data_IF_158638880302
#
_entry.id   IF_158638880302
#
_cell.length_a   1.000
_cell.length_b   1.000
_cell.length_c   1.000
_cell.angle_alpha   90.00
_cell.angle_beta   90.00
_cell.angle_gamma   90.00
#
_symmetry.space_group_name_H-M   'P 1'
#
loop_
_entity.id
_entity.type
_entity.pdbx_description
1 polymer ?
#
# COMPACT_ATOMS: atom_id res chain seq x y z
N UNK A 1 9.52 30.84 4.01
CA UNK A 1 9.24 29.78 4.85
C UNK A 1 8.25 29.32 3.67
N UNK A 2 8.33 28.05 3.44
CA UNK A 2 7.42 27.55 2.17
C UNK A 2 6.14 27.42 3.19
N UNK A 3 4.79 27.12 3.16
CA UNK A 3 3.65 26.78 3.50
C UNK A 3 3.58 25.04 3.73
N UNK A 4 3.39 25.02 5.00
CA UNK A 4 3.58 23.22 5.52
C UNK A 4 2.43 22.69 4.78
N UNK A 5 3.09 21.64 3.76
CA UNK A 5 2.09 20.35 3.12
C UNK A 5 0.37 20.15 3.54
N UNK A 6 0.32 20.52 5.06
CA UNK A 6 -0.97 20.35 5.93
C UNK A 6 -1.71 21.54 5.93
N UNK A 7 -1.29 22.54 5.11
CA UNK A 7 -2.31 23.91 4.55
C UNK A 7 -2.12 23.52 3.16
N UNK A 8 -1.73 22.44 2.40
CA UNK A 8 -2.35 22.62 1.24
C UNK A 8 -4.41 21.89 1.11
N UNK A 9 -4.89 22.16 0.53
CA UNK A 9 -6.35 22.10 0.66
C UNK A 9 -6.47 21.02 -0.15
N UNK A 10 -5.81 20.14 -1.21
CA UNK A 10 -5.52 19.11 -1.81
C UNK A 10 -5.33 18.19 -1.08
N UNK A 11 -4.27 18.21 -0.34
CA UNK A 11 -3.73 17.61 0.94
C UNK A 11 -5.18 16.80 1.72
N UNK A 12 -5.22 18.43 2.35
CA UNK A 12 -6.05 17.62 3.72
C UNK A 12 -7.54 17.06 3.20
N UNK A 13 -8.02 17.31 1.85
CA UNK A 13 -9.40 16.90 1.59
C UNK A 13 -9.14 15.30 1.19
N UNK A 14 -7.92 14.91 1.11
CA UNK A 14 -7.67 13.32 0.62
C UNK A 14 -7.61 12.42 1.80
N UNK A 15 -7.99 11.79 1.81
CA UNK A 15 -7.83 10.19 2.55
C UNK A 15 -6.99 9.82 1.89
N UNK A 16 -5.61 8.49 2.66
CA UNK A 16 -4.84 7.97 2.44
C UNK A 16 -5.16 6.48 2.89
N UNK A 17 -5.18 5.98 2.04
CA UNK A 17 -5.26 4.36 2.40
C UNK A 17 -4.39 3.46 2.03
N UNK A 18 -3.60 3.33 3.15
CA UNK A 18 -2.27 2.88 3.29
C UNK A 18 -2.57 0.81 3.19
N UNK A 19 -2.10 0.36 2.67
CA UNK A 19 -2.60 -1.03 1.85
C UNK A 19 -1.37 -2.17 2.14
N UNK A 20 -1.31 -3.25 2.49
CA UNK A 20 -0.38 -4.10 2.71
C UNK A 20 -0.77 -5.16 2.20
N UNK A 21 -0.37 -6.15 1.20
CA UNK A 21 -0.88 -7.74 1.16
C UNK A 21 0.46 -9.02 1.51
N UNK A 22 0.03 -9.73 2.36
CA UNK A 22 0.34 -11.15 2.22
C UNK A 22 0.45 -11.83 1.22
N UNK A 23 1.29 -12.68 0.39
CA UNK A 23 1.16 -13.46 -0.58
C UNK A 23 1.79 -14.67 -0.55
N UNK A 24 1.02 -16.01 -1.23
CA UNK A 24 2.14 -16.83 -1.76
C UNK A 24 2.88 -16.88 -3.00
N UNK A 25 3.92 -17.90 -2.73
CA UNK A 25 5.18 -17.81 -3.77
C UNK A 25 5.66 -18.86 -4.55
N UNK A 26 4.04 -19.13 -5.69
CA UNK A 26 4.10 -20.32 -6.28
C UNK A 26 5.28 -20.29 -7.50
N UNK A 27 5.65 -21.44 -7.67
CA UNK A 27 7.01 -21.44 -8.73
C UNK A 27 6.62 -21.33 -9.79
N UNK A 28 7.14 -20.04 -10.85
CA UNK A 28 6.54 -19.86 -12.16
C UNK A 28 5.19 -19.70 -12.19
N UNK A 29 4.48 -18.87 -11.01
CA UNK A 29 3.24 -18.33 -11.47
C UNK A 29 3.39 -17.07 -10.70
N UNK A 30 2.55 -15.74 -10.38
CA UNK A 30 1.68 -14.31 -10.31
C UNK A 30 1.72 -15.19 -8.75
N UNK A 31 1.63 -14.55 -7.65
CA UNK A 31 1.84 -14.58 -6.33
C UNK A 31 0.45 -14.17 -5.85
N UNK A 32 -0.39 -14.93 -5.38
CA UNK A 32 -2.31 -14.83 -4.54
C UNK A 32 -1.94 -14.02 -3.31
N UNK A 33 -2.83 -13.17 -3.17
CA UNK A 33 -3.12 -12.91 -2.02
C UNK A 33 -3.79 -13.21 -0.64
N UNK A 34 -3.46 -13.99 0.22
CA UNK A 34 -3.19 -14.68 1.70
C UNK A 34 -4.11 -13.78 2.81
N UNK A 35 -3.90 -12.68 2.73
CA UNK A 35 -4.07 -11.67 3.46
C UNK A 35 -3.79 -9.96 3.18
N UNK A 36 -5.14 -9.39 3.84
CA UNK A 36 -4.96 -8.30 3.41
C UNK A 36 -5.06 -6.87 4.59
N UNK A 37 -4.85 -5.96 4.42
CA UNK A 37 -4.63 -4.77 5.72
C UNK A 37 -5.14 -3.51 4.83
N UNK A 38 -5.57 -2.96 5.33
CA UNK A 38 -5.73 -1.36 4.87
C UNK A 38 -5.87 -0.23 6.60
N UNK A 39 -5.40 0.78 6.53
CA UNK A 39 -5.07 1.77 7.33
C UNK A 39 -5.48 3.07 6.95
N UNK A 40 -6.99 3.76 7.15
CA UNK A 40 -7.22 5.26 6.05
C UNK A 40 -6.86 6.16 7.33
N UNK A 41 -6.25 6.92 6.64
CA UNK A 41 -5.82 7.99 7.57
C UNK A 41 -6.54 9.20 6.89
N UNK A 42 -6.97 10.56 7.87
CA UNK A 42 -7.26 11.53 7.20
C UNK A 42 -6.55 13.14 7.64
N UNK A 43 -6.17 13.85 7.58
CA UNK A 43 -5.75 15.12 7.97
C UNK A 43 -6.56 15.79 8.84
N UNK A 44 -5.87 15.65 10.29
CA UNK A 44 -6.60 16.51 11.51
C UNK A 44 -5.93 17.43 12.30
N UNK A 45 -6.01 18.99 11.67
CA UNK A 45 -5.29 20.06 11.99
C UNK A 45 -3.88 19.71 11.28
N UNK A 46 -2.77 19.87 11.94
CA UNK A 46 -1.25 19.39 11.48
C UNK A 46 -1.05 18.50 11.58
N UNK A 47 -1.98 17.08 11.78
CA UNK A 47 -1.29 15.87 11.69
C UNK A 47 -2.08 14.83 11.05
N UNK A 48 -1.65 13.25 10.49
CA UNK A 48 -2.20 12.65 9.80
C UNK A 48 -2.59 11.48 10.83
N UNK A 49 -3.76 11.25 11.09
CA UNK A 49 -4.99 10.84 12.23
C UNK A 49 -5.36 9.40 11.56
N UNK A 50 -5.53 8.30 12.19
CA UNK A 50 -6.04 7.17 11.82
C UNK A 50 -7.51 7.30 12.09
N UNK A 51 -8.34 7.24 11.09
CA UNK A 51 -9.56 7.20 11.14
C UNK A 51 -10.57 5.69 10.59
N UNK A 52 -10.00 4.93 10.26
CA UNK A 52 -10.77 3.32 9.91
C UNK A 52 -9.14 2.12 9.95
N UNK A 53 -9.67 1.24 9.85
CA UNK A 53 -9.03 -0.19 9.41
C UNK A 53 -9.73 -1.29 8.85
N UNK A 54 -9.15 -2.23 8.03
CA UNK A 54 -9.35 -3.34 7.75
C UNK A 54 -8.41 -4.61 7.50
N UNK A 55 -8.80 -5.37 7.85
CA UNK A 55 -7.85 -6.60 7.50
C UNK A 55 -8.41 -7.70 7.67
N UNK A 56 -8.46 -9.02 6.61
CA UNK A 56 -9.15 -10.08 6.27
C UNK A 56 -8.38 -10.91 6.08
N UNK A 57 -7.84 -12.17 6.13
CA UNK A 57 -7.36 -13.50 5.60
C UNK A 57 -8.24 -14.32 4.29
N UNK A 58 -7.28 -14.17 3.42
CA UNK A 58 -8.14 -15.03 2.42
C UNK A 58 -7.69 -16.14 1.97
N UNK A 59 -8.51 -17.19 1.17
CA UNK A 59 -8.33 -18.63 1.02
C UNK A 59 -7.82 -18.57 -0.55
N UNK A 60 -6.57 -18.58 -0.72
CA UNK A 60 -5.55 -18.86 -2.04
C UNK A 60 -6.52 -19.91 -2.82
N UNK A 61 -6.33 -19.76 -4.27
CA UNK A 61 -6.95 -20.94 -4.92
C UNK A 61 -5.71 -21.69 -5.33
N UNK A 62 -6.49 -23.24 -5.23
CA UNK A 62 -6.04 -24.33 -5.59
C UNK A 62 -4.94 -24.54 -6.25
N UNK A 63 -4.31 -23.73 -7.08
CA UNK A 63 -3.05 -23.75 -8.02
C UNK A 63 -2.15 -22.76 -7.06
N UNK A 64 -1.91 -22.17 -5.94
CA UNK A 64 -1.17 -21.28 -5.41
C UNK A 64 -1.45 -21.80 -4.23
N UNK A 65 -1.21 -22.79 -3.71
CA UNK A 65 -1.48 -23.54 -2.44
C UNK A 65 -0.34 -22.57 -1.43
N UNK A 66 -0.76 -22.28 -0.33
CA UNK A 66 0.21 -22.25 1.16
C UNK A 66 1.54 -22.98 1.31
N UNK A 67 2.54 -22.74 0.87
CA UNK A 67 3.93 -23.50 1.12
C UNK A 67 4.73 -23.25 2.39
N UNK A 68 5.27 -24.33 2.65
CA UNK A 68 6.05 -23.95 4.01
C UNK A 68 6.72 -22.97 4.52
N UNK A 69 7.39 -22.74 3.20
CA UNK A 69 8.44 -20.93 3.02
C UNK A 69 7.12 -19.66 3.37
N UNK A 70 5.83 -19.65 2.53
CA UNK A 70 5.11 -18.87 2.72
C UNK A 70 4.47 -18.67 4.56
N UNK A 71 4.45 -19.92 5.11
CA UNK A 71 3.71 -20.09 6.41
C UNK A 71 5.23 -19.79 7.28
N UNK A 72 6.24 -20.07 6.99
CA UNK A 72 7.81 -19.56 7.51
C UNK A 72 7.93 -18.08 7.49
N UNK A 73 7.43 -17.12 6.74
CA UNK A 73 7.56 -15.48 6.68
C UNK A 73 6.54 -15.37 7.42
N UNK A 74 5.06 -15.62 6.81
CA UNK A 74 4.20 -14.17 7.38
C UNK A 74 3.61 -15.43 8.74
N UNK A 75 3.78 -16.44 8.81
CA UNK A 75 3.16 -16.97 9.95
C UNK A 75 1.78 -17.37 9.43
N UNK A 76 1.11 -17.67 8.55
CA UNK A 76 -0.06 -18.13 7.79
C UNK A 76 0.42 -19.45 7.59
N UNK A 77 -0.77 -20.67 7.88
CA UNK A 77 -0.70 -21.62 7.63
C UNK A 77 -2.01 -22.31 6.86
N UNK A 78 -2.06 -23.23 5.71
CA UNK A 78 -3.20 -23.53 5.07
C UNK A 78 -4.40 -23.83 6.18
N UNK A 79 -4.20 -24.24 7.22
CA UNK A 79 -5.44 -24.00 8.25
C UNK A 79 -6.37 -23.21 8.34
N UNK A 80 -5.73 -22.12 8.91
CA UNK A 80 -5.81 -20.69 9.15
C UNK A 80 -6.67 -19.91 7.56
N UNK A 81 -6.65 -20.25 6.71
CA UNK A 81 -7.00 -19.84 5.59
C UNK A 81 -8.13 -20.70 4.51
N UNK A 82 -8.63 -22.21 5.94
CA UNK A 82 -9.12 -23.04 4.89
C UNK A 82 -10.22 -22.51 4.34
N UNK A 83 -11.17 -21.90 5.49
CA UNK A 83 -12.31 -22.07 5.48
C UNK A 83 -12.67 -20.04 5.13
N UNK A 84 -11.64 -19.24 4.86
CA UNK A 84 -11.97 -18.32 4.89
C UNK A 84 -12.25 -17.89 3.37
N UNK A 85 -13.06 -16.41 3.22
CA UNK A 85 -13.40 -16.40 2.03
C UNK A 85 -12.21 -16.22 0.35
N UNK A 86 -12.63 -16.54 -0.86
CA UNK A 86 -11.60 -16.24 -1.73
C UNK A 86 -11.60 -14.99 -1.74
N UNK A 87 -10.26 -14.74 -2.05
CA UNK A 87 -9.76 -13.45 -2.72
C UNK A 87 -10.40 -12.53 -3.61
N UNK A 88 -11.25 -12.86 -4.46
CA UNK A 88 -12.19 -11.72 -5.18
C UNK A 88 -13.35 -11.49 -3.90
N UNK A 89 -14.08 -12.10 -3.40
CA UNK A 89 -15.20 -11.66 -2.40
C UNK A 89 -14.26 -10.84 -1.38
N UNK A 90 -13.22 -10.93 -0.75
CA UNK A 90 -12.14 -10.23 0.34
C UNK A 90 -12.25 -8.75 -0.09
N UNK A 91 -11.57 -8.88 -1.78
CA UNK A 91 -11.64 -7.27 -2.66
C UNK A 91 -13.02 -6.81 -2.85
N UNK A 92 -13.51 -7.31 -3.34
CA UNK A 92 -15.35 -7.02 -3.85
C UNK A 92 -15.51 -5.88 -2.37
N UNK A 93 -15.47 -7.02 -1.10
CA UNK A 93 -15.77 -6.06 0.35
C UNK A 93 -14.82 -4.93 0.10
N UNK A 94 -13.56 -4.83 0.01
CA UNK A 94 -12.80 -3.65 0.34
C UNK A 94 -13.27 -2.81 -0.31
N UNK A 95 -13.36 -3.36 -1.83
CA UNK A 95 -13.86 -2.21 -2.64
C UNK A 95 -14.97 -1.09 -2.58
N UNK A 96 -16.12 -1.92 -1.75
CA UNK A 96 -17.07 -1.59 -1.03
C UNK A 96 -16.62 -0.69 0.09
N UNK A 97 -16.14 -1.07 0.80
CA UNK A 97 -15.65 -0.08 2.30
C UNK A 97 -14.97 0.85 1.93
N UNK A 98 -14.48 0.85 0.78
CA UNK A 98 -13.09 2.35 0.38
C UNK A 98 -14.17 3.25 -0.36
N UNK A 99 -15.59 3.02 -0.05
CA UNK A 99 -16.56 4.04 -1.11
C UNK A 99 -16.67 5.45 -0.21
N UNK A 100 -16.21 6.03 -0.51
CA UNK A 100 -16.06 7.87 0.03
C UNK A 100 -16.51 8.17 -0.88
N UNK A 101 -16.95 9.38 -1.13
CA UNK A 101 -17.47 10.76 -1.88
C UNK A 101 -16.31 11.50 -2.01
N UNK A 102 -15.22 11.26 -1.15
CA UNK A 102 -14.13 12.44 -0.82
C UNK A 102 -12.78 12.14 -1.85
N UNK A 103 -11.78 12.49 -2.42
CA UNK A 103 -10.50 12.22 -2.96
C UNK A 103 -10.16 10.95 -1.82
N UNK A 104 -9.41 10.37 -2.30
CA UNK A 104 -8.95 9.31 -1.75
C UNK A 104 -7.77 8.75 -2.79
N UNK A 105 -6.29 8.23 -2.10
CA UNK A 105 -5.39 7.68 -2.65
C UNK A 105 -5.41 6.75 -1.75
N UNK A 106 -4.49 5.53 -2.44
CA UNK A 106 -3.93 4.17 -1.97
C UNK A 106 -2.14 4.69 -1.49
N UNK A 107 -1.15 3.98 -0.68
CA UNK A 107 -0.49 4.36 0.09
C UNK A 107 0.10 2.66 -0.29
N UNK A 108 1.02 2.44 -0.51
CA UNK A 108 1.73 1.16 -0.41
C UNK A 108 3.66 1.77 -0.28
N UNK A 109 4.20 0.26 0.50
CA UNK A 109 5.58 0.62 0.39
C UNK A 109 5.69 -0.48 -0.71
N UNK A 110 6.28 -0.37 -1.62
CA UNK A 110 6.65 -0.69 -3.05
C UNK A 110 5.11 -1.22 -4.09
N UNK A 111 4.42 0.21 -4.22
CA UNK A 111 3.31 0.23 -4.80
C UNK A 111 3.40 -0.90 -6.10
N UNK A 112 4.30 -1.04 -7.06
CA UNK A 112 4.18 -1.92 -8.17
C UNK A 112 3.44 -3.12 -7.97
N UNK A 113 3.92 -3.44 -6.39
CA UNK A 113 3.43 -5.59 -6.11
C UNK A 113 2.00 -5.32 -6.09
N UNK A 114 1.34 -4.31 -4.79
CA UNK A 114 -0.14 -3.77 -4.69
C UNK A 114 -0.73 -3.71 -5.66
N UNK A 115 -0.34 -2.68 -6.96
CA UNK A 115 -1.16 -2.46 -8.14
C UNK A 115 -1.17 -3.56 -8.80
N UNK A 116 -0.10 -4.91 -8.93
CA UNK A 116 -0.33 -5.96 -9.84
C UNK A 116 -1.18 -6.50 -8.72
N UNK A 117 -1.46 -6.65 -7.69
CA UNK A 117 -2.26 -7.87 -7.35
C UNK A 117 -3.76 -6.99 -7.17
N UNK A 118 -4.33 -5.55 -7.01
CA UNK A 118 -4.97 -5.14 -7.72
C UNK A 118 -5.56 -5.22 -8.74
N UNK A 119 -4.54 -5.15 -10.15
CA UNK A 119 -4.92 -5.11 -11.55
C UNK A 119 -5.58 -6.55 -11.84
N UNK A 120 -4.89 -7.75 -11.20
CA UNK A 120 -4.90 -9.21 -11.75
C UNK A 120 -6.58 -9.72 -11.01
N UNK A 121 -6.93 -8.79 -9.89
CA UNK A 121 -8.14 -8.57 -9.16
C UNK A 121 -8.99 -7.46 -9.99
N UNK A 122 -9.21 -6.80 -10.52
CA UNK A 122 -9.62 -5.32 -11.07
C UNK A 122 -11.13 -6.10 -11.68
N UNK A 123 -12.07 -6.87 -11.99
CA UNK A 123 -13.31 -7.61 -12.48
C UNK A 123 -14.25 -7.53 -10.62
N UNK A 124 -12.98 -7.60 -9.47
CA UNK A 124 -13.88 -7.78 -8.29
C UNK A 124 -13.71 -6.19 -7.21
N UNK A 125 -12.18 -5.83 -7.57
CA UNK A 125 -12.45 -4.70 -7.10
C UNK A 125 -11.56 -3.05 -8.24
N UNK A 126 -12.83 -2.59 -8.63
CA UNK A 126 -12.90 -1.71 -10.08
C UNK A 126 -11.92 -0.64 -9.73
N UNK A 127 -12.41 -0.30 -8.33
CA UNK A 127 -12.29 1.28 -8.16
C UNK A 127 -10.78 0.92 -7.63
N UNK A 128 -10.32 0.20 -6.59
CA UNK A 128 -9.18 -0.18 -6.31
C UNK A 128 -8.41 -0.11 -7.45
N UNK A 129 -8.56 -1.00 -8.40
CA UNK A 129 -7.58 -1.13 -9.19
C UNK A 129 -7.29 -0.29 -10.25
N UNK A 130 -8.71 0.98 -9.89
CA UNK A 130 -8.46 1.95 -10.44
C UNK A 130 -7.81 2.92 -10.45
N UNK A 131 -7.57 2.90 -8.62
CA UNK A 131 -6.56 4.24 -8.33
C UNK A 131 -5.05 4.51 -8.48
N UNK A 132 -4.78 5.59 -8.16
CA UNK A 132 -3.03 5.27 -8.38
C UNK A 132 -3.14 4.99 -7.15
N UNK A 133 -1.63 4.69 -6.78
CA UNK A 133 -0.93 4.67 -5.13
C UNK A 133 0.60 5.95 -5.36
N UNK A 134 0.87 6.19 -3.96
CA UNK A 134 1.79 6.88 -3.58
C UNK A 134 2.79 5.57 -3.41
N UNK A 135 3.83 5.40 -3.95
CA UNK A 135 4.96 4.60 -3.32
C UNK A 135 6.33 4.97 -2.44
N UNK A 136 5.68 4.74 -1.06
CA UNK A 136 6.68 5.43 0.06
C UNK A 136 8.43 4.65 -0.27
N UNK A 137 8.55 4.07 -1.33
CA UNK A 137 9.73 3.88 -1.62
C UNK A 137 10.57 4.78 -2.33
N UNK A 138 9.56 5.39 -3.19
CA UNK A 138 9.70 6.74 -4.22
C UNK A 138 10.04 7.77 -3.31
N UNK A 139 9.02 7.87 -2.45
CA UNK A 139 9.39 9.27 -1.43
C UNK A 139 10.41 9.09 -0.52
N UNK A 140 10.76 8.05 -0.17
CA UNK A 140 12.33 7.67 0.71
C UNK A 140 13.30 8.15 -0.39
N UNK A 141 13.42 7.49 -1.65
CA UNK A 141 14.63 7.98 -2.60
C UNK A 141 14.58 9.21 -2.52
N UNK A 142 13.94 10.12 -2.64
CA UNK A 142 14.13 11.66 -3.02
C UNK A 142 14.13 12.31 -1.78
N UNK A 143 14.08 11.65 -0.44
CA UNK A 143 14.20 12.23 0.52
C UNK A 143 15.82 11.67 0.96
N UNK A 144 16.07 10.56 1.39
CA UNK A 144 17.14 9.82 1.44
C UNK A 144 18.17 9.05 0.52
N UNK A 145 18.46 10.20 -0.59
CA UNK A 145 19.19 9.77 -1.63
C UNK A 145 20.67 8.60 -1.60
N UNK A 146 21.13 9.09 0.13
CA UNK A 146 22.54 8.28 -0.10
C UNK A 146 22.50 6.99 0.88
N UNK A 147 20.44 6.69 1.13
CA UNK A 147 20.49 5.36 1.82
C UNK A 147 21.13 3.98 0.67
N UNK A 148 21.89 2.61 1.17
CA UNK A 148 22.00 1.92 0.28
C UNK A 148 20.94 0.97 -0.14
N UNK A 149 19.65 0.69 0.29
CA UNK A 149 18.34 0.33 0.16
C UNK A 149 17.21 0.88 0.63
N UNK A 150 15.81 1.01 0.21
CA UNK A 150 14.96 1.47 0.57
C UNK A 150 13.61 0.53 0.89
N UNK A 151 14.45 -0.50 1.30
CA UNK A 151 12.92 -1.49 1.82
C UNK A 151 12.91 -1.21 3.62
N UNK A 152 11.96 -1.58 3.53
CA UNK A 152 11.18 -1.26 4.42
C UNK A 152 11.27 -1.69 6.29
N UNK A 153 12.24 -2.42 6.70
CA UNK A 153 13.03 -2.49 7.48
C UNK A 153 14.77 -1.92 7.57
N UNK A 154 15.41 -1.11 6.66
CA UNK A 154 16.18 -0.54 6.32
C UNK A 154 15.70 0.99 7.08
N UNK A 155 14.37 1.45 6.03
CA UNK A 155 13.98 2.51 6.73
C UNK A 155 12.99 2.95 7.70
N UNK A 156 12.80 1.41 9.13
CA UNK A 156 12.61 1.81 10.11
C UNK A 156 13.86 1.55 10.72
N UNK A 157 14.81 1.01 10.55
CA UNK A 157 15.94 1.01 11.44
C UNK A 157 16.76 2.61 11.15
N UNK A 158 16.43 3.45 9.56
CA UNK A 158 16.97 4.40 9.37
C UNK A 158 16.43 5.54 10.78
N UNK A 159 15.10 5.63 10.76
CA UNK A 159 14.03 6.68 11.22
C UNK A 159 13.87 6.18 12.57
N UNK A 160 14.38 5.29 13.52
CA UNK A 160 14.46 4.45 14.59
C UNK A 160 12.90 3.71 14.75
N UNK A 161 12.09 4.36 14.12
CA UNK A 161 10.65 3.10 14.26
C UNK A 161 10.86 1.50 15.09
N UNK A 162 10.15 1.47 15.88
CA UNK A 162 10.80 0.61 17.08
C UNK A 162 9.61 -0.62 16.06
N UNK A 163 10.25 -1.96 15.68
CA UNK A 163 9.11 -2.88 15.02
C UNK A 163 8.27 -3.63 15.51
N UNK A 164 7.15 -3.47 15.12
CA UNK A 164 6.20 -3.93 15.15
C UNK A 164 6.39 -5.50 15.64
N UNK A 165 5.37 -5.78 16.44
CA UNK A 165 5.13 -7.56 16.70
C UNK A 165 4.58 -8.58 15.73
N UNK A 166 5.02 -9.29 15.60
CA UNK A 166 4.20 -10.67 14.37
C UNK A 166 4.64 -9.50 12.56
N UNK A 167 6.02 -9.02 12.78
CA UNK A 167 6.43 -8.81 11.10
C UNK A 167 6.31 -9.54 10.23
N UNK A 168 5.62 -9.48 8.90
CA UNK A 168 5.76 -9.92 8.23
C UNK A 168 4.11 -10.78 8.10
N UNK A 169 3.06 -9.85 8.62
CA UNK A 169 1.73 -9.90 8.63
C UNK A 169 1.34 -8.63 8.20
N UNK A 170 0.10 -8.71 7.55
CA UNK A 170 -0.22 -7.75 6.71
C UNK A 170 -0.64 -6.64 7.46
N UNK A 171 -1.68 -6.19 8.73
CA UNK A 171 -1.57 -5.28 9.68
C UNK A 171 -0.32 -4.62 10.23
N UNK A 172 0.57 -5.41 11.23
CA UNK A 172 2.17 -5.12 11.28
C UNK A 172 2.80 -4.25 10.39
N UNK A 173 2.91 -4.82 9.23
CA UNK A 173 3.49 -4.17 8.48
C UNK A 173 3.07 -3.04 7.63
N UNK A 174 1.27 -3.04 7.39
CA UNK A 174 0.98 -1.84 7.44
C UNK A 174 0.73 -0.50 8.19
N UNK A 175 1.41 -0.93 9.44
CA UNK A 175 1.42 0.10 10.80
C UNK A 175 2.51 0.74 10.30
N UNK A 176 3.30 -0.24 10.09
CA UNK A 176 4.88 0.42 10.08
C UNK A 176 4.62 1.30 8.69
N UNK A 177 4.84 0.73 7.50
CA UNK A 177 4.19 2.14 6.84
C UNK A 177 3.39 3.05 7.02
N UNK A 178 2.26 3.09 7.84
CA UNK A 178 1.44 4.41 8.09
C UNK A 178 2.83 5.25 9.16
N UNK A 179 3.56 4.76 9.67
CA UNK A 179 4.93 5.64 10.64
C UNK A 179 5.64 6.37 9.71
N UNK A 180 6.08 5.04 8.54
CA UNK A 180 6.91 5.73 7.76
C UNK A 180 6.32 6.50 6.76
N UNK A 181 5.07 6.63 6.21
CA UNK A 181 4.79 7.63 5.34
C UNK A 181 4.77 9.24 6.15
N UNK A 182 3.55 9.07 7.20
CA UNK A 182 3.87 10.05 8.28
C UNK A 182 4.72 11.17 8.11
N UNK A 183 6.39 9.93 8.95
CA UNK A 183 7.53 10.37 8.57
C UNK A 183 8.26 10.91 7.21
N UNK A 184 7.98 10.08 6.75
CA UNK A 184 8.25 10.52 4.45
C UNK A 184 7.37 11.95 4.65
N UNK A 185 6.35 12.36 4.82
CA UNK A 185 5.27 13.33 4.57
C UNK A 185 6.00 14.41 5.23
N UNK A 186 6.17 14.55 6.59
CA UNK A 186 6.60 15.85 7.30
C UNK A 186 7.44 16.19 7.36
N UNK A 187 8.56 15.34 7.02
CA UNK A 187 10.44 15.34 6.91
C UNK A 187 10.57 15.90 5.49
N UNK A 188 9.90 15.37 4.27
CA UNK A 188 10.25 15.99 3.09
C UNK A 188 9.65 17.40 3.18
N UNK A 189 8.60 17.86 3.69
CA UNK A 189 7.98 19.19 3.97
C UNK A 189 8.95 20.04 4.33
N UNK A 190 9.68 19.94 5.58
CA UNK A 190 10.46 20.56 6.07
C UNK A 190 11.69 20.73 4.82
N UNK A 191 12.05 19.41 4.60
CA UNK A 191 13.05 19.76 3.50
C UNK A 191 12.54 20.35 2.28
N UNK A 192 11.68 21.00 2.11
CA UNK A 192 10.97 21.75 0.93
C UNK A 192 11.15 21.00 -0.14
N UNK A 193 11.08 19.21 0.01
CA UNK A 193 10.69 18.66 -1.09
C UNK A 193 9.65 18.77 -2.00
N UNK A 194 8.27 19.19 -1.20
CA UNK A 194 7.30 19.55 -1.46
C UNK A 194 6.13 20.06 -0.62
N UNK A 195 5.44 20.79 -1.08
CA UNK A 195 4.14 21.55 -0.49
C UNK A 195 2.98 21.41 -0.37
N UNK A 196 2.48 20.70 -1.90
CA UNK A 196 1.42 20.63 -2.28
C UNK A 196 1.16 18.96 -2.44
N UNK A 197 -0.17 18.91 -2.44
CA UNK A 197 -0.32 16.87 -2.67
C UNK A 197 0.46 17.08 -4.08
N UNK A 198 0.39 17.75 -5.04
CA UNK A 198 0.96 17.61 -6.59
C UNK A 198 1.96 17.07 -6.53
N UNK A 199 3.11 17.79 -5.61
CA UNK A 199 4.48 17.70 -5.54
C UNK A 199 4.37 15.97 -4.98
N UNK A 200 3.72 15.57 -4.23
CA UNK A 200 4.38 14.40 -3.26
C UNK A 200 3.63 13.52 -4.26
N UNK A 201 2.47 13.51 -5.27
CA UNK A 201 1.82 12.73 -6.11
C UNK A 201 3.40 12.81 -7.63
N UNK A 202 3.84 13.48 -8.09
CA UNK A 202 5.16 13.89 -8.97
C UNK A 202 6.11 13.28 -8.31
N UNK A 203 6.35 13.07 -7.00
CA UNK A 203 8.09 12.59 -6.50
C UNK A 203 7.76 10.51 -6.23
N UNK A 204 6.43 10.41 -5.32
CA UNK A 204 5.84 9.26 -5.22
C UNK A 204 4.96 8.67 -6.17
N UNK A 205 4.12 9.33 -6.61
CA UNK A 205 2.92 8.57 -7.47
C UNK A 205 3.47 7.49 -8.79
N UNK A 206 2.44 6.80 -8.61
CA UNK A 206 2.79 5.37 -9.14
C UNK A 206 0.91 5.37 -9.87
N UNK A 207 1.39 5.10 -11.43
CA UNK A 207 -0.15 5.16 -11.80
C UNK A 207 -0.86 3.99 -12.10
N UNK A 208 -2.33 3.93 -11.67
CA UNK A 208 -2.89 2.41 -11.24
C UNK A 208 -2.68 1.84 -12.69
N UNK A 209 -2.65 0.80 -12.61
CA UNK A 209 -2.32 -0.66 -14.22
C UNK A 209 -3.64 -0.69 -14.49
N UNK A 210 -4.32 -0.54 -14.38
CA UNK A 210 -5.93 -0.39 -14.86
C UNK A 210 -6.25 0.40 -15.74
N UNK A 211 -5.85 1.72 -15.71
CA UNK A 211 -5.71 3.60 -16.16
C UNK A 211 -4.80 3.41 -17.12
N UNK A 212 -3.73 2.54 -16.99
CA UNK A 212 -2.74 2.51 -17.91
C UNK A 212 -3.28 2.47 -19.23
N UNK A 213 -2.92 3.08 -20.68
CA UNK A 213 -3.12 2.98 -21.84
C UNK A 213 -2.95 1.13 -21.91
N UNK A 214 -3.79 0.33 -22.82
CA UNK A 214 -3.29 -0.72 -23.50
C UNK A 214 -1.92 -0.22 -24.68
N UNK A 215 -0.48 -0.99 -24.60
CA UNK A 215 0.54 -0.41 -25.46
C UNK A 215 -0.65 -1.71 -26.35
N UNK A 216 -0.99 -0.71 -27.72
CA UNK A 216 -1.42 -1.92 -28.80
C UNK A 216 -0.18 -2.13 -29.84
N UNK A 217 -0.18 -3.73 -29.68
CA UNK A 217 0.62 -4.56 -29.97
C UNK A 217 1.01 -4.35 -31.38
N UNK A 218 2.31 -3.39 -31.84
CA UNK A 218 3.06 -2.82 -32.64
C UNK A 218 3.71 -3.91 -33.68
N UNK A 219 2.85 -4.79 -33.39
CA UNK A 219 3.42 -5.96 -34.27
C UNK A 219 2.01 -7.31 -34.41
N UNK A 220 1.57 -6.43 -36.08
CA UNK A 220 0.61 -7.13 -36.75
C UNK A 220 1.66 -8.09 -37.86
#
# INVERSE_FOLDING_TARGET
MGRPLLDDEGFRATTFHVIDFETTTPRGRRPEPIEVAVISLSAHGAELTEVARFTELMRPPGHAPINPMDTSQTGITPQMVATMRPAGEVLAKLDAWLSSPQPWLLVAHHAPTEAGILYDYRQHCPRLAATDLLDTVRLSRALYPGLHSHGLDVLRDHLKIPPPPNRHRAMPDTQLTVQLFVRLITEGAQAGLWSTLRQVRETGGYQAKATRPRQEALFD
#
